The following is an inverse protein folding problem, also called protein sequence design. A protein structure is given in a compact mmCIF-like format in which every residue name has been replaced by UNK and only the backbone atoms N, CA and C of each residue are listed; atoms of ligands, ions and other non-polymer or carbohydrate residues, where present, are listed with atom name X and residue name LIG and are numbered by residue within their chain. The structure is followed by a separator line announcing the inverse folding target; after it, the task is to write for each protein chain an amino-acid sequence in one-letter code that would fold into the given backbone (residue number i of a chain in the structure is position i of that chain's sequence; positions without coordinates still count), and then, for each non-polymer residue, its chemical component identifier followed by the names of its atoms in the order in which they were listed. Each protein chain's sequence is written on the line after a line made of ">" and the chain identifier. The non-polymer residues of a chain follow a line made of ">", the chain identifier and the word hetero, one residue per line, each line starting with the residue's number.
data_IF_084399803547
#
_entry.id   IF_084399803547
#
_cell.length_a   1.000
_cell.length_b   1.000
_cell.length_c   1.000
_cell.angle_alpha   90.00
_cell.angle_beta   90.00
_cell.angle_gamma   90.00
#
_symmetry.space_group_name_H-M   'P 1'
#
loop_
_entity.id
_entity.type
_entity.pdbx_description
1 polymer ?
#
# COMPACT_ATOMS: atom_id res chain seq x y z
N UNK A 1 -15.01 -11.68 5.20
CA UNK A 1 -14.39 -12.67 4.79
C UNK A 1 -13.57 -13.83 5.60
N UNK A 2 -13.20 -13.39 6.80
CA UNK A 2 -12.34 -14.43 7.50
C UNK A 2 -13.28 -15.73 7.89
N UNK A 3 -14.89 -15.35 8.38
CA UNK A 3 -15.86 -16.08 8.65
C UNK A 3 -16.12 -17.38 7.66
N UNK A 4 -15.81 -17.11 6.73
CA UNK A 4 -16.10 -17.87 5.40
C UNK A 4 -15.34 -19.20 5.46
N UNK A 5 -13.82 -18.20 5.35
CA UNK A 5 -12.76 -19.05 5.22
C UNK A 5 -12.25 -19.85 6.10
N UNK A 6 -12.66 -19.87 7.18
CA UNK A 6 -12.56 -21.03 8.69
C UNK A 6 -13.65 -21.73 8.52
N UNK A 7 -15.00 -21.41 8.58
CA UNK A 7 -15.71 -22.61 7.46
C UNK A 7 -15.59 -23.30 6.45
N UNK A 8 -14.77 -22.95 5.66
CA UNK A 8 -14.54 -24.01 4.76
C UNK A 8 -13.05 -24.80 4.90
N UNK A 9 -12.15 -24.15 6.14
CA UNK A 9 -11.01 -24.88 6.36
C UNK A 9 -11.65 -26.31 7.19
N UNK A 10 -12.86 -25.74 8.67
CA UNK A 10 -13.53 -27.12 8.95
C UNK A 10 -13.73 -28.30 7.73
N UNK A 11 -14.48 -27.57 7.00
CA UNK A 11 -15.16 -28.70 5.77
C UNK A 11 -14.40 -29.22 4.93
N UNK A 12 -13.01 -28.89 5.04
CA UNK A 12 -11.81 -29.27 4.27
C UNK A 12 -11.52 -30.19 4.94
N UNK A 13 -11.03 -29.90 6.35
CA UNK A 13 -10.28 -31.11 7.43
C UNK A 13 -11.39 -31.89 7.57
N UNK A 14 -12.56 -31.99 8.12
CA UNK A 14 -13.43 -33.36 8.03
C UNK A 14 -13.75 -33.77 6.75
N UNK A 15 -13.48 -33.67 5.76
CA UNK A 15 -13.72 -34.64 4.71
C UNK A 15 -12.29 -35.25 4.23
N UNK A 16 -10.83 -34.25 4.87
CA UNK A 16 -9.79 -35.05 4.74
C UNK A 16 -9.41 -36.20 5.34
N UNK A 17 -10.05 -36.17 6.73
CA UNK A 17 -10.05 -37.52 7.80
C UNK A 17 -10.80 -37.90 7.39
N UNK A 18 -11.43 -38.04 6.32
CA UNK A 18 -12.96 -39.34 5.92
C UNK A 18 -12.29 -39.94 4.74
N UNK A 19 -11.24 -39.56 4.42
CA UNK A 19 -10.97 -40.54 3.25
C UNK A 19 -9.87 -41.27 3.50
N UNK A 20 -9.83 -42.67 2.26
CA UNK A 20 -8.76 -43.63 2.74
C UNK A 20 -7.39 -43.71 1.78
N UNK A 21 -6.64 -43.29 2.05
CA UNK A 21 -6.04 -43.12 3.45
C UNK A 21 -5.90 -41.59 3.58
N UNK A 22 -5.97 -41.10 4.65
CA UNK A 22 -6.78 -39.95 5.44
C UNK A 22 -5.58 -38.93 4.50
N UNK A 23 -5.99 -37.49 4.55
CA UNK A 23 -5.57 -36.72 3.76
C UNK A 23 -5.27 -35.50 5.00
N UNK A 24 -3.88 -34.65 4.46
CA UNK A 24 -3.50 -33.96 5.25
C UNK A 24 -4.53 -32.74 5.77
N UNK A 25 -4.45 -32.38 7.15
CA UNK A 25 -5.50 -30.97 7.42
C UNK A 25 -4.85 -29.99 7.63
N UNK A 26 -5.77 -28.47 7.20
CA UNK A 26 -5.46 -27.37 6.88
C UNK A 26 -5.04 -26.57 8.24
N UNK A 27 -4.30 -25.64 8.58
CA UNK A 27 -4.30 -24.71 9.95
C UNK A 27 -4.80 -23.33 9.28
N UNK A 28 -5.77 -22.25 10.09
CA UNK A 28 -5.96 -20.82 9.95
C UNK A 28 -4.63 -20.44 9.43
N UNK A 29 -3.60 -20.32 10.00
CA UNK A 29 -2.29 -19.94 9.47
C UNK A 29 -1.96 -20.38 8.39
N UNK A 30 -1.55 -21.56 7.92
CA UNK A 30 -0.99 -22.21 6.80
C UNK A 30 -2.51 -21.43 5.35
N UNK A 31 -3.35 -21.17 5.58
CA UNK A 31 -4.29 -20.44 4.76
C UNK A 31 -3.65 -19.40 4.45
N UNK A 32 -3.37 -18.67 5.32
CA UNK A 32 -3.32 -16.84 5.23
C UNK A 32 -1.78 -17.09 4.53
N UNK A 33 -0.70 -17.80 4.92
CA UNK A 33 -0.09 -17.85 4.70
C UNK A 33 0.42 -17.81 3.30
N UNK A 34 -0.35 -19.00 2.28
CA UNK A 34 -0.66 -19.31 0.98
C UNK A 34 -1.40 -18.31 0.55
N UNK A 35 -2.64 -17.85 1.02
CA UNK A 35 -3.22 -16.60 -0.01
C UNK A 35 -2.45 -15.70 -0.89
N UNK A 36 -0.96 -15.32 -0.36
CA UNK A 36 -0.34 -14.49 -1.18
C UNK A 36 0.07 -15.27 -2.66
N UNK A 37 0.35 -16.37 -2.14
CA UNK A 37 0.78 -17.44 -3.25
C UNK A 37 -0.47 -17.47 -4.31
N UNK A 38 -1.64 -17.40 -3.93
CA UNK A 38 -2.99 -17.61 -4.26
C UNK A 38 -3.60 -16.41 -5.49
N UNK A 39 -2.66 -15.27 -5.05
CA UNK A 39 -2.77 -14.18 -6.04
C UNK A 39 -1.87 -13.82 -7.47
N UNK A 40 -1.22 -15.60 -7.59
CA UNK A 40 -0.45 -15.53 -8.74
C UNK A 40 -1.36 -16.87 -9.64
N UNK A 41 -1.81 -16.15 -10.63
CA UNK A 41 -2.65 -17.04 -11.39
C UNK A 41 -1.54 -18.19 -12.15
N UNK A 42 -0.54 -17.91 -12.38
CA UNK A 42 0.15 -18.66 -13.04
C UNK A 42 0.65 -20.17 -12.52
N UNK A 43 1.00 -19.89 -11.12
CA UNK A 43 1.17 -20.94 -10.29
C UNK A 43 0.01 -21.71 -10.07
N UNK A 44 -1.02 -21.24 -10.60
CA UNK A 44 -1.95 -22.70 -10.76
C UNK A 44 -2.40 -23.01 -11.85
N UNK A 45 -1.74 -22.72 -12.61
CA UNK A 45 -1.97 -23.67 -14.42
C UNK A 45 -0.94 -24.23 -14.46
N UNK A 46 0.45 -24.13 -13.23
CA UNK A 46 1.36 -25.27 -13.58
C UNK A 46 1.05 -26.81 -12.72
N UNK A 47 0.11 -26.15 -12.05
CA UNK A 47 -0.16 -28.07 -11.34
C UNK A 47 0.88 -28.57 -10.06
N UNK A 48 2.15 -27.95 -10.11
CA UNK A 48 3.52 -28.06 -9.49
C UNK A 48 2.95 -28.00 -7.70
N UNK A 49 3.44 -28.88 -6.97
CA UNK A 49 3.47 -28.46 -5.84
C UNK A 49 4.88 -27.42 -5.22
N UNK A 50 4.50 -26.70 -4.96
CA UNK A 50 5.58 -25.38 -4.80
C UNK A 50 5.62 -24.64 -3.52
N UNK A 51 4.54 -25.46 -2.62
CA UNK A 51 5.07 -25.53 -0.95
C UNK A 51 6.55 -25.79 0.03
N UNK A 52 7.08 -26.79 -0.92
CA UNK A 52 8.19 -27.20 -0.09
C UNK A 52 9.37 -26.11 -0.81
N UNK A 53 8.41 -25.43 -1.93
CA UNK A 53 9.87 -24.46 -2.63
C UNK A 53 10.54 -23.59 -1.65
N UNK A 54 11.62 -23.32 -1.69
CA UNK A 54 12.28 -22.26 -0.64
C UNK A 54 11.57 -20.86 -0.68
N UNK A 55 11.53 -20.63 -2.02
CA UNK A 55 11.13 -19.10 -2.29
C UNK A 55 9.72 -19.11 -2.02
N UNK A 56 8.63 -20.08 -1.85
CA UNK A 56 7.49 -20.17 -1.60
C UNK A 56 7.22 -20.20 -0.17
N UNK A 57 8.25 -20.46 1.02
CA UNK A 57 7.96 -20.20 1.81
C UNK A 57 8.18 -19.50 3.13
N UNK A 58 7.89 -18.75 4.00
CA UNK A 58 7.28 -17.49 4.57
C UNK A 58 8.73 -16.95 4.39
N UNK A 59 10.01 -17.83 5.42
CA UNK A 59 11.15 -17.04 5.62
C UNK A 59 11.80 -16.79 3.95
N UNK A 60 11.76 -17.58 3.08
CA UNK A 60 12.38 -17.58 1.74
C UNK A 60 11.69 -16.29 0.99
N UNK A 61 10.46 -15.75 1.25
CA UNK A 61 9.65 -14.69 0.53
C UNK A 61 10.13 -13.56 1.31
N UNK A 62 10.15 -13.24 2.59
CA UNK A 62 10.68 -12.53 3.92
C UNK A 62 11.91 -11.75 3.27
N UNK A 63 13.37 -12.89 3.06
CA UNK A 63 14.28 -12.81 3.19
C UNK A 63 14.60 -12.43 1.40
N UNK A 64 14.13 -13.19 0.05
CA UNK A 64 13.48 -12.45 -1.08
C UNK A 64 13.13 -11.15 -1.47
N UNK A 65 12.25 -10.37 -0.22
CA UNK A 65 11.66 -8.83 -0.50
C UNK A 65 12.89 -8.24 0.57
N UNK A 66 13.89 -8.94 1.32
CA UNK A 66 15.29 -7.43 1.89
C UNK A 66 15.95 -7.55 0.71
N UNK A 67 16.20 -8.93 0.26
CA UNK A 67 17.00 -8.66 -0.58
C UNK A 67 17.12 -8.16 -2.01
N UNK A 68 15.73 -7.80 -2.07
CA UNK A 68 15.49 -7.20 -4.00
C UNK A 68 14.92 -5.88 -3.46
N UNK A 69 14.69 -5.35 -2.27
CA UNK A 69 14.82 -4.31 -1.79
C UNK A 69 15.94 -3.51 -1.47
N UNK A 70 16.88 -4.35 -1.13
CA UNK A 70 18.28 -3.46 -1.02
C UNK A 70 19.10 -3.46 -2.50
N UNK A 71 18.85 -4.62 -2.91
CA UNK A 71 19.06 -4.19 -4.44
C UNK A 71 18.89 -3.50 -5.28
N UNK A 72 17.44 -3.00 -4.98
CA UNK A 72 16.85 -2.25 -5.73
C UNK A 72 16.62 -0.10 -4.68
N UNK A 73 17.52 -0.07 -3.70
CA UNK A 73 17.71 0.85 -2.99
C UNK A 73 17.98 2.08 -3.57
N UNK A 74 18.79 1.98 -4.26
CA UNK A 74 19.77 3.62 -4.72
C UNK A 74 18.45 3.96 -5.89
N UNK A 75 17.75 2.83 -6.60
CA UNK A 75 16.75 3.05 -7.69
C UNK A 75 15.67 3.92 -6.90
N UNK A 76 15.26 3.87 -5.90
CA UNK A 76 13.73 4.05 -5.54
C UNK A 76 14.27 5.29 -4.49
N UNK A 77 15.71 5.29 -4.11
CA UNK A 77 16.20 7.58 -3.59
C UNK A 77 15.86 7.73 -4.51
N UNK A 78 16.41 7.33 -6.30
CA UNK A 78 15.85 8.65 -7.36
C UNK A 78 14.69 8.39 -7.75
N UNK A 79 14.13 7.64 -7.38
CA UNK A 79 12.55 7.91 -7.64
C UNK A 79 11.88 8.82 -7.23
N UNK A 80 11.77 8.41 -5.67
CA UNK A 80 11.91 9.47 -4.29
C UNK A 80 12.07 10.43 -4.33
N UNK A 81 13.21 11.22 -5.00
CA UNK A 81 13.37 12.10 -5.09
C UNK A 81 12.40 13.83 -6.05
N UNK A 82 12.10 12.52 -7.33
CA UNK A 82 10.98 13.02 -8.40
C UNK A 82 9.85 13.31 -7.68
N UNK A 83 9.33 12.27 -6.95
CA UNK A 83 7.89 12.63 -6.44
C UNK A 83 7.69 13.16 -5.06
N UNK A 84 9.16 13.44 -4.33
CA UNK A 84 9.15 14.86 -3.24
C UNK A 84 8.85 15.80 -3.99
N UNK A 85 9.72 15.91 -4.84
CA UNK A 85 9.51 17.42 -5.75
C UNK A 85 8.44 17.68 -6.10
N UNK A 86 7.64 16.80 -7.04
CA UNK A 86 6.44 16.88 -7.58
C UNK A 86 5.50 16.87 -6.45
N UNK A 87 5.59 16.33 -5.50
CA UNK A 87 4.70 16.63 -3.94
C UNK A 87 5.05 18.12 -3.66
N UNK A 88 5.95 18.53 -3.61
CA UNK A 88 6.24 20.21 -3.13
C UNK A 88 5.61 20.48 -3.98
N UNK A 89 5.96 20.74 -5.49
CA UNK A 89 5.28 21.43 -6.28
C UNK A 89 3.43 21.22 -6.54
N UNK A 90 2.73 20.06 -6.02
CA UNK A 90 1.63 20.39 -5.73
C UNK A 90 1.05 20.85 -5.09
N UNK A 91 1.39 20.55 -3.41
CA UNK A 91 1.50 21.54 -2.76
C UNK A 91 1.44 23.15 -2.31
N UNK A 92 2.16 23.40 -3.62
CA UNK A 92 2.36 25.16 -3.42
C UNK A 92 1.60 25.24 -4.56
N UNK A 93 1.19 24.76 -5.50
CA UNK A 93 0.06 24.98 -6.62
C UNK A 93 -1.12 24.70 -6.24
N UNK A 94 -1.35 23.84 -5.23
CA UNK A 94 -2.82 23.84 -4.84
C UNK A 94 -3.13 24.64 -3.52
N UNK A 95 -2.36 24.77 -2.83
CA UNK A 95 -2.50 26.41 -2.01
C UNK A 95 -2.76 27.69 -2.24
N UNK A 96 -2.20 27.92 -3.96
CA UNK A 96 -2.10 29.24 -4.72
C UNK A 96 -3.36 28.65 -5.85
N UNK A 97 -4.34 28.24 -5.94
CA UNK A 97 -4.84 27.42 -6.60
C UNK A 97 -6.75 27.78 -5.65
N UNK A 98 -6.56 27.32 -4.32
CA UNK A 98 -7.42 27.50 -3.46
C UNK A 98 -7.36 28.75 -3.08
N UNK A 99 -6.26 29.59 -2.48
CA UNK A 99 -6.58 30.94 -2.51
C UNK A 99 -6.78 31.85 -3.35
N UNK A 100 -6.62 31.15 -4.64
CA UNK A 100 -7.09 32.16 -6.19
C UNK A 100 -8.73 31.87 -5.98
N UNK A 101 -9.14 30.84 -6.04
CA UNK A 101 -10.56 30.73 -6.24
C UNK A 101 -11.36 30.80 -4.70
N UNK A 102 -10.81 30.97 -3.71
CA UNK A 102 -11.29 32.04 -2.86
C UNK A 102 -12.06 33.01 -2.58
N UNK A 103 -11.05 34.12 -3.05
CA UNK A 103 -11.01 35.63 -3.74
C UNK A 103 -11.41 35.47 -5.17
N UNK A 104 -11.70 35.07 -6.05
CA UNK A 104 -12.96 34.75 -6.81
C UNK A 104 -14.54 34.47 -6.65
N UNK A 105 -14.60 33.49 -5.95
CA UNK A 105 -15.91 33.19 -5.45
C UNK A 105 -16.80 34.34 -4.69
N UNK A 106 -15.87 35.10 -3.59
CA UNK A 106 -16.05 36.08 -2.64
C UNK A 106 -16.42 37.45 -3.84
N UNK A 107 -15.65 37.80 -4.81
CA UNK A 107 -15.75 38.99 -5.61
C UNK A 107 -17.20 38.61 -6.77
N UNK A 108 -17.37 36.88 -6.87
CA UNK A 108 -18.88 36.90 -7.93
C UNK A 108 -19.85 36.57 -6.86
N UNK A 109 -19.61 37.00 -5.47
CA UNK A 109 -20.81 37.31 -4.15
C UNK A 109 -21.24 35.78 -4.22
N UNK A 110 -20.57 34.84 -3.92
CA UNK A 110 -21.31 33.48 -3.63
C UNK A 110 -20.17 33.28 -2.42
N UNK A 111 -20.75 33.75 -1.16
CA UNK A 111 -19.98 33.94 0.39
C UNK A 111 -20.17 32.33 0.74
N UNK A 112 -20.86 31.80 0.51
CA UNK A 112 -21.21 30.66 0.80
C UNK A 112 -20.46 29.41 0.52
N UNK A 113 -19.52 29.28 -0.37
CA UNK A 113 -19.09 28.47 -1.56
C UNK A 113 -17.56 29.14 -1.28
N UNK A 114 -17.32 30.77 -0.97
CA UNK A 114 -16.15 30.98 -0.66
C UNK A 114 -15.42 30.45 0.56
N UNK A 115 -16.36 30.26 2.00
CA UNK A 115 -16.46 30.08 2.84
C UNK A 115 -16.00 28.50 2.91
N UNK A 116 -16.58 27.60 2.44
CA UNK A 116 -16.55 26.61 1.89
C UNK A 116 -15.06 25.82 2.01
N UNK A 117 -14.94 26.85 0.63
CA UNK A 117 -13.18 26.98 -0.72
C UNK A 117 -12.26 26.75 0.99
N UNK A 118 -12.21 28.44 1.49
CA UNK A 118 -11.55 28.60 2.88
C UNK A 118 -11.32 27.73 3.72
N UNK A 119 -12.50 26.54 4.30
CA UNK A 119 -11.94 25.97 5.17
C UNK A 119 -11.48 24.98 4.81
N UNK A 120 -11.76 24.02 3.42
CA UNK A 120 -10.52 23.18 3.31
C UNK A 120 -9.31 23.67 2.65
N UNK A 121 -9.16 25.27 2.36
CA UNK A 121 -7.67 25.62 2.02
C UNK A 121 -6.98 25.41 3.69
N UNK A 122 -7.65 26.21 4.85
CA UNK A 122 -7.29 25.73 5.90
C UNK A 122 -6.68 24.52 6.43
N UNK A 123 -8.08 23.23 6.48
CA UNK A 123 -7.42 22.03 6.89
C UNK A 123 -5.83 21.81 5.77
N UNK A 124 -6.02 21.67 4.50
CA UNK A 124 -4.77 21.43 3.77
C UNK A 124 -3.41 21.90 4.34
N UNK A 125 -3.61 23.33 4.95
CA UNK A 125 -2.53 24.19 4.72
C UNK A 125 -1.71 23.95 6.47
N UNK A 126 -2.62 22.88 7.30
CA UNK A 126 -2.26 22.87 8.28
C UNK A 126 -1.12 21.26 8.08
N UNK A 127 -1.38 20.19 6.88
CA UNK A 127 -1.05 19.11 6.58
C UNK A 127 0.02 20.00 6.18
N UNK A 128 0.31 20.77 4.77
CA UNK A 128 1.36 21.07 4.17
C UNK A 128 2.21 21.59 5.25
N UNK A 129 2.15 22.36 6.22
CA UNK A 129 2.93 22.81 6.90
C UNK A 129 4.04 21.65 7.60
N UNK A 130 3.03 21.19 8.28
CA UNK A 130 3.59 19.48 8.75
C UNK A 130 4.60 18.45 7.73
N UNK A 131 4.27 18.52 6.63
CA UNK A 131 4.68 17.85 4.91
C UNK A 131 5.98 18.73 4.77
N UNK A 132 6.00 20.37 4.87
CA UNK A 132 7.33 20.99 4.39
C UNK A 132 8.04 20.84 5.53
N UNK A 133 8.25 20.96 6.51
CA UNK A 133 8.86 20.46 7.72
C UNK A 133 9.39 19.29 7.28
N UNK A 134 9.00 18.06 6.95
CA UNK A 134 9.69 16.85 6.88
C UNK A 134 10.59 16.63 5.61
N UNK A 135 10.06 17.41 4.66
CA UNK A 135 10.45 17.28 3.23
C UNK A 135 11.96 18.36 3.12
N UNK A 136 11.72 19.62 3.92
CA UNK A 136 13.06 20.47 4.06
C UNK A 136 14.31 19.40 4.52
N UNK A 137 13.65 18.56 5.57
CA UNK A 137 15.18 17.14 6.28
C UNK A 137 15.32 16.50 5.17
N UNK A 138 14.24 16.12 4.37
CA UNK A 138 14.90 15.45 3.61
C UNK A 138 15.69 15.67 2.66
N UNK A 139 15.55 16.89 1.99
CA UNK A 139 16.15 17.70 1.37
C UNK A 139 18.12 18.08 1.55
N UNK A 140 17.93 17.77 3.01
CA UNK A 140 19.68 17.84 3.48
C UNK A 140 20.37 16.90 3.22
N UNK A 141 19.18 15.02 3.19
CA UNK A 141 20.21 13.98 3.08
C UNK A 141 21.21 13.91 1.51
N UNK A 142 22.42 13.14 2.02
CA UNK A 142 22.76 12.56 1.20
C UNK A 142 22.21 12.16 -0.27
N UNK A 143 22.27 12.55 -1.28
CA UNK A 143 21.89 11.77 -2.18
C UNK A 143 20.26 12.36 -2.50
N UNK A 144 19.83 13.49 -2.46
CA UNK A 144 18.32 14.30 -2.63
C UNK A 144 19.43 15.29 -3.48
#
# INVERSE_FOLDING_TARGET
>A
RSKAIKAAIVRYNDAAEAMEPPMPTLDWEEVVECAFLADFDLLREGRHDIRQEPWALPAGRAAMDQHFKLLRADEEIQRLNLEIHRFVTYMVDEEAFLAREEEYLRTEGNEGIAQQVRSLRMERGRFTSLHMKRLVKLSKLPGF
#
